data_IF_512825995740
#
_entry.id   IF_512825995740
#
_cell.length_a   1.000
_cell.length_b   1.000
_cell.length_c   1.000
_cell.angle_alpha   90.00
_cell.angle_beta   90.00
_cell.angle_gamma   90.00
#
_symmetry.space_group_name_H-M   'P 1'
#
loop_
_entity.id
_entity.type
_entity.pdbx_description
1 polymer ?
#
# COMPACT_ATOMS: atom_id res chain seq x y z
N UNK A 1 -3.93 -8.56 1.03
CA UNK A 1 -4.14 -8.00 2.18
C UNK A 1 -3.84 -9.04 3.37
N UNK A 2 -2.29 -8.16 3.73
CA UNK A 2 -1.82 -9.00 5.25
C UNK A 2 -2.83 -9.72 5.94
N UNK A 3 -2.30 -11.18 6.27
CA UNK A 3 -3.37 -11.97 7.15
C UNK A 3 -3.78 -11.47 8.31
N UNK A 4 -2.62 -10.99 8.94
CA UNK A 4 -2.44 -10.07 10.11
C UNK A 4 -3.64 -8.53 10.18
N UNK A 5 -3.76 -7.68 9.39
CA UNK A 5 -5.11 -7.00 9.05
C UNK A 5 -6.21 -7.65 9.07
N UNK A 6 -6.11 -8.62 8.61
CA UNK A 6 -7.38 -8.95 8.05
C UNK A 6 -7.96 -10.09 9.51
N UNK A 7 -7.03 -10.63 10.24
CA UNK A 7 -7.86 -10.89 11.61
C UNK A 7 -7.73 -9.90 12.37
N UNK A 8 -6.76 -8.99 12.66
CA UNK A 8 -6.98 -8.03 13.41
C UNK A 8 -8.37 -6.76 13.16
N UNK A 9 -8.77 -6.65 11.61
CA UNK A 9 -10.48 -6.23 11.43
C UNK A 9 -11.53 -7.13 12.39
N UNK A 10 -11.36 -8.95 12.16
CA UNK A 10 -12.10 -9.88 12.43
C UNK A 10 -12.30 -9.40 14.17
N UNK A 11 -10.82 -9.57 14.84
CA UNK A 11 -10.98 -9.28 16.46
C UNK A 11 -11.70 -8.17 16.34
N UNK A 12 -11.36 -7.23 16.05
CA UNK A 12 -11.74 -5.69 16.63
C UNK A 12 -13.46 -5.64 16.30
N UNK A 13 -13.78 -6.08 15.26
CA UNK A 13 -15.27 -5.85 14.86
C UNK A 13 -16.21 -7.23 15.69
N UNK A 14 -15.11 -8.22 15.96
CA UNK A 14 -15.76 -9.43 17.07
C UNK A 14 -15.99 -8.68 18.39
N UNK A 15 -15.33 -8.32 18.91
CA UNK A 15 -14.99 -7.39 20.48
C UNK A 15 -16.09 -6.33 20.49
N UNK A 16 -16.27 -5.62 19.44
CA UNK A 16 -17.36 -4.50 19.40
C UNK A 16 -18.48 -5.05 19.64
N UNK A 17 -18.72 -6.25 18.45
CA UNK A 17 -20.37 -6.99 18.66
C UNK A 17 -20.78 -7.66 20.33
N UNK A 18 -19.37 -8.31 20.73
CA UNK A 18 -19.53 -9.09 21.81
C UNK A 18 -20.36 -8.15 22.91
N UNK A 19 -19.20 -7.42 22.88
CA UNK A 19 -19.40 -5.81 24.10
C UNK A 19 -20.91 -5.62 24.32
N UNK A 20 -22.00 -5.40 22.78
CA UNK A 20 -22.74 -4.52 22.74
C UNK A 20 -23.76 -5.84 22.90
N UNK A 21 -23.84 -6.82 22.84
CA UNK A 21 -24.55 -8.07 23.17
C UNK A 21 -24.37 -8.26 24.41
N UNK A 22 -23.18 -8.02 25.13
CA UNK A 22 -23.15 -8.25 26.64
C UNK A 22 -23.91 -7.14 27.63
N UNK A 23 -24.00 -5.90 26.84
CA UNK A 23 -25.25 -4.73 27.61
C UNK A 23 -26.37 -4.82 26.76
N UNK A 24 -26.86 -6.08 26.34
CA UNK A 24 -27.78 -6.29 26.13
C UNK A 24 -28.61 -6.38 25.06
N UNK A 25 -27.81 -4.97 23.93
CA UNK A 25 -28.17 -4.84 22.58
C UNK A 25 -28.58 -5.81 22.02
N UNK A 26 -29.18 -5.93 20.42
CA UNK A 26 -29.41 -6.80 19.39
C UNK A 26 -28.82 -6.15 18.28
N UNK A 27 -28.36 -7.20 17.43
CA UNK A 27 -27.45 -6.84 16.51
C UNK A 27 -28.24 -6.30 15.38
N UNK A 28 -29.51 -6.22 15.26
CA UNK A 28 -30.10 -5.28 14.49
C UNK A 28 -29.88 -3.44 14.65
N UNK A 29 -30.12 -3.44 15.93
CA UNK A 29 -30.37 -2.04 16.42
C UNK A 29 -28.84 -1.27 16.07
N UNK A 30 -27.31 -2.20 15.48
CA UNK A 30 -26.25 -1.84 15.42
C UNK A 30 -26.86 -1.52 14.04
N UNK A 31 -27.47 -1.77 12.82
CA UNK A 31 -27.82 -1.83 11.92
C UNK A 31 -28.78 -0.64 11.18
N UNK A 32 -28.56 0.64 11.54
CA UNK A 32 -29.33 1.46 11.52
C UNK A 32 -29.03 2.62 10.09
N UNK A 33 -30.20 2.69 9.14
CA UNK A 33 -29.52 2.93 7.35
C UNK A 33 -29.87 4.87 7.96
N UNK A 34 -30.29 5.10 9.16
CA UNK A 34 -30.32 6.85 9.40
C UNK A 34 -28.80 7.01 9.89
N UNK A 35 -28.33 6.18 10.86
CA UNK A 35 -26.78 6.42 11.76
C UNK A 35 -25.97 6.17 10.47
N UNK A 36 -26.01 5.18 9.77
CA UNK A 36 -25.52 5.06 8.25
C UNK A 36 -24.93 6.01 7.41
N UNK A 37 -26.32 7.05 7.05
CA UNK A 37 -26.25 7.90 5.94
C UNK A 37 -25.47 9.51 7.22
N UNK A 38 -25.86 8.90 8.29
CA UNK A 38 -25.14 10.54 8.63
C UNK A 38 -23.50 10.29 8.97
N UNK A 39 -23.19 9.14 9.14
CA UNK A 39 -21.28 8.55 9.45
C UNK A 39 -20.91 8.78 7.78
N UNK A 40 -21.28 7.60 6.51
CA UNK A 40 -21.08 7.90 5.49
C UNK A 40 -21.12 9.25 5.01
N UNK A 41 -21.97 9.68 4.77
CA UNK A 41 -22.44 10.80 4.25
C UNK A 41 -21.23 12.01 4.93
N UNK A 42 -21.64 12.05 6.06
CA UNK A 42 -21.06 13.17 7.22
C UNK A 42 -19.09 12.69 7.06
N UNK A 43 -18.64 11.36 6.47
CA UNK A 43 -17.07 11.27 6.47
C UNK A 43 -16.75 11.57 5.11
N UNK A 44 -17.68 11.33 4.19
CA UNK A 44 -17.37 11.50 2.63
C UNK A 44 -17.35 13.11 2.91
N UNK A 45 -18.41 14.02 3.20
CA UNK A 45 -18.34 15.38 3.08
C UNK A 45 -17.33 16.27 3.48
N UNK A 46 -16.76 15.48 4.71
CA UNK A 46 -16.05 15.97 5.64
C UNK A 46 -14.26 15.77 4.38
N UNK A 47 -14.86 14.54 4.03
CA UNK A 47 -13.37 14.47 3.28
C UNK A 47 -13.17 15.57 1.65
N UNK A 48 -14.57 15.57 1.22
CA UNK A 48 -14.39 15.93 -0.26
C UNK A 48 -14.30 17.56 0.15
N UNK A 49 -15.01 17.81 1.45
CA UNK A 49 -14.31 19.53 2.09
C UNK A 49 -12.89 19.85 2.47
N UNK A 50 -12.19 18.71 2.76
CA UNK A 50 -10.79 18.53 3.49
C UNK A 50 -9.69 18.31 2.35
N UNK A 51 -10.15 17.78 1.32
CA UNK A 51 -9.03 17.29 0.25
C UNK A 51 -9.30 17.99 -1.03
N UNK A 52 -8.12 18.24 -2.11
CA UNK A 52 -8.59 18.46 -3.60
C UNK A 52 -8.43 17.57 -4.05
N UNK A 53 -9.34 17.68 -5.47
CA UNK A 53 -10.39 17.06 -6.35
C UNK A 53 -9.12 16.06 -6.74
N UNK A 54 -7.57 16.20 -7.08
CA UNK A 54 -6.73 15.79 -7.55
C UNK A 54 -6.29 14.52 -6.57
N UNK A 55 -6.58 15.00 -5.33
CA UNK A 55 -6.38 13.64 -4.31
C UNK A 55 -7.09 12.87 -4.36
N UNK A 56 -8.29 13.23 -4.05
CA UNK A 56 -9.58 12.57 -4.37
C UNK A 56 -9.83 11.15 -5.45
N UNK A 57 -9.18 11.56 -6.06
CA UNK A 57 -9.27 10.83 -7.50
C UNK A 57 -8.20 9.48 -7.38
N UNK A 58 -7.13 9.90 -6.43
CA UNK A 58 -6.22 8.85 -6.05
C UNK A 58 -6.90 7.29 -5.37
N UNK A 59 -7.92 7.79 -4.89
CA UNK A 59 -8.91 7.01 -3.65
C UNK A 59 -9.18 5.74 -4.36
N UNK A 60 -9.73 5.23 -5.35
CA UNK A 60 -10.16 4.30 -5.62
C UNK A 60 -8.71 3.12 -5.86
N UNK A 61 -7.38 3.99 -6.25
CA UNK A 61 -6.10 3.26 -6.48
C UNK A 61 -5.52 2.59 -4.89
N UNK A 62 -5.61 3.91 -4.02
CA UNK A 62 -5.53 3.72 -2.84
C UNK A 62 -5.79 2.33 -1.72
N UNK A 63 -7.57 2.09 -2.26
CA UNK A 63 -8.33 1.10 -1.23
C UNK A 63 -7.57 -0.38 -2.33
N UNK A 64 -7.40 0.03 -3.40
CA UNK A 64 -6.92 -1.50 -4.25
C UNK A 64 -5.50 -1.79 -3.69
N UNK A 65 -4.19 -0.89 -3.21
CA UNK A 65 -3.35 -0.92 -2.29
C UNK A 65 -3.16 -1.64 -1.19
N UNK A 66 -4.11 -0.75 -0.69
CA UNK A 66 -4.53 -1.02 0.75
C UNK A 66 -5.22 -2.98 1.19
N UNK A 67 -5.98 -3.03 0.33
CA UNK A 67 -6.43 -4.97 0.19
C UNK A 67 -5.38 -5.54 -0.68
N UNK A 68 -4.23 -4.83 -1.52
CA UNK A 68 -3.67 -5.79 -1.94
C UNK A 68 -2.18 -5.89 -0.96
N UNK A 69 -1.61 -7.14 -1.49
CA UNK A 69 -0.41 -7.44 -0.15
C UNK A 69 0.62 -7.30 -1.18
N UNK A 70 1.91 -6.08 -0.72
CA UNK A 70 3.24 -6.43 -1.80
C UNK A 70 4.10 -7.10 -0.81
N UNK A 71 3.99 -7.93 -1.69
CA UNK A 71 5.09 -9.06 -1.40
C UNK A 71 6.60 -8.76 -1.95
N UNK A 72 7.38 -7.95 -1.29
CA UNK A 72 8.40 -7.24 -2.15
C UNK A 72 10.04 -8.31 -1.50
N UNK A 73 10.14 -9.00 -2.33
CA UNK A 73 11.67 -9.91 -2.09
C UNK A 73 12.81 -9.49 -1.87
N UNK A 74 12.80 -8.86 -0.52
CA UNK A 74 14.18 -7.99 -0.25
C UNK A 74 15.27 -9.08 -0.37
N UNK A 75 15.29 -10.18 -0.25
CA UNK A 75 16.70 -11.20 -0.07
C UNK A 75 16.81 -10.84 -1.63
N UNK A 76 16.29 -11.32 -2.44
CA UNK A 76 15.99 -11.16 -3.90
C UNK A 76 16.99 -9.83 -4.33
N UNK A 77 16.43 -8.35 -4.20
CA UNK A 77 16.61 -7.55 -4.22
C UNK A 77 18.08 -7.19 -3.81
N UNK A 78 18.80 -7.40 -2.34
CA UNK A 78 19.73 -7.39 -1.93
C UNK A 78 20.94 -8.04 -3.05
N UNK A 79 20.72 -9.32 -3.53
CA UNK A 79 21.17 -10.27 -4.16
C UNK A 79 21.08 -9.38 -5.58
N UNK A 80 20.36 -8.82 -6.12
CA UNK A 80 20.34 -7.93 -7.36
C UNK A 80 21.47 -6.87 -7.37
N UNK A 81 20.63 -6.10 -6.22
CA UNK A 81 22.12 -4.86 -6.06
C UNK A 81 23.25 -5.41 -5.62
N UNK A 82 23.75 -6.34 -5.04
CA UNK A 82 25.17 -7.07 -4.66
C UNK A 82 25.18 -7.17 -6.30
N UNK A 83 25.46 -7.82 -7.00
CA UNK A 83 25.69 -8.46 -8.16
C UNK A 83 25.76 -7.12 -9.16
N UNK A 84 25.00 -6.25 -9.32
CA UNK A 84 24.83 -4.87 -10.02
C UNK A 84 26.35 -4.17 -9.42
N UNK A 85 26.52 -4.19 -8.19
CA UNK A 85 27.80 -3.47 -7.55
C UNK A 85 28.98 -4.17 -7.79
N UNK A 86 29.22 -5.51 -8.04
CA UNK A 86 30.57 -6.45 -8.55
C UNK A 86 30.90 -6.14 -9.33
N UNK A 87 29.83 -6.02 -10.38
CA UNK A 87 30.35 -6.26 -11.96
C UNK A 87 30.48 -4.37 -12.54
N UNK A 88 29.54 -3.16 -12.04
CA UNK A 88 30.29 -2.06 -12.03
C UNK A 88 31.63 -2.11 -11.53
N UNK A 89 31.97 -2.89 -10.10
CA UNK A 89 33.83 -2.78 -10.23
C UNK A 89 34.34 -3.13 -11.10
N UNK A 90 33.84 -4.37 -11.35
CA UNK A 90 34.54 -5.08 -12.35
C UNK A 90 35.17 -4.95 -14.12
N UNK A 91 33.93 -4.54 -14.39
CA UNK A 91 34.06 -4.24 -15.75
C UNK A 91 33.37 -2.42 -15.95
N UNK A 92 33.35 -1.69 -15.08
CA UNK A 92 32.93 -0.14 -15.16
C UNK A 92 31.41 0.05 -15.27
N UNK A 93 31.45 1.64 -15.11
CA UNK A 93 29.96 1.87 -15.06
C UNK A 93 28.67 1.41 -16.28
N UNK A 94 29.43 2.08 -17.71
CA UNK A 94 28.78 1.50 -18.53
C UNK A 94 28.51 0.52 -18.99
N UNK A 95 28.86 -0.72 -18.05
CA UNK A 95 28.62 -2.08 -18.61
C UNK A 95 27.11 -2.27 -17.90
N UNK A 96 26.48 -1.53 -17.10
CA UNK A 96 25.13 -1.41 -16.34
C UNK A 96 23.94 -0.80 -17.04
N UNK A 97 24.91 -0.69 -18.72
CA UNK A 97 23.47 -0.41 -19.30
C UNK A 97 23.18 -1.17 -20.10
N UNK A 98 23.46 -2.67 -20.46
CA UNK A 98 23.18 -3.83 -20.80
C UNK A 98 21.84 -4.33 -19.68
N UNK A 99 22.06 -3.97 -18.16
CA UNK A 99 21.50 -4.54 -17.11
C UNK A 99 20.28 -3.73 -16.99
N UNK A 100 20.26 -2.54 -17.20
CA UNK A 100 18.78 -1.49 -17.26
C UNK A 100 17.75 -2.12 -17.91
N UNK A 101 17.77 -3.01 -19.34
CA UNK A 101 16.74 -3.23 -19.80
C UNK A 101 15.82 -4.50 -19.22
N UNK A 102 17.09 -4.87 -18.16
CA UNK A 102 16.38 -6.47 -17.04
C UNK A 102 15.80 -5.95 -15.75
N UNK A 103 16.16 -4.55 -15.17
CA UNK A 103 15.79 -4.35 -14.20
C UNK A 103 14.29 -3.83 -14.53
N UNK A 104 13.54 -4.88 -13.50
CA UNK A 104 11.67 -4.59 -13.54
C UNK A 104 11.20 -3.05 -12.76
N UNK A 105 11.90 -3.04 -11.31
CA UNK A 105 11.44 -1.46 -11.03
C UNK A 105 12.31 -0.72 -11.02
N UNK A 106 11.22 0.48 -11.56
CA UNK A 106 11.60 1.43 -12.09
C UNK A 106 12.09 2.84 -11.44
N UNK A 107 12.47 2.57 -9.86
CA UNK A 107 13.13 3.63 -9.68
C UNK A 107 14.30 3.14 -9.14
N UNK A 108 14.44 1.56 -9.18
CA UNK A 108 16.00 1.11 -9.40
C UNK A 108 16.77 1.27 -10.75
N UNK A 109 16.14 1.20 -11.94
CA UNK A 109 15.69 1.36 -13.06
C UNK A 109 16.53 3.31 -13.71
N UNK A 110 15.85 3.81 -12.96
CA UNK A 110 16.00 5.16 -13.10
C UNK A 110 17.47 5.91 -12.21
N UNK A 111 17.71 5.36 -11.21
CA UNK A 111 18.86 5.43 -10.05
C UNK A 111 19.87 4.80 -11.09
N UNK A 112 20.00 3.64 -11.62
CA UNK A 112 21.31 2.83 -12.18
C UNK A 112 21.61 4.50 -13.29
N UNK A 113 20.25 4.39 -14.13
CA UNK A 113 20.78 5.40 -15.51
C UNK A 113 21.27 6.52 -14.85
N UNK A 114 20.95 7.23 -14.27
CA UNK A 114 21.31 8.53 -13.31
C UNK A 114 23.28 8.06 -12.81
N UNK A 115 23.16 7.39 -12.80
CA UNK A 115 25.13 6.68 -12.06
C UNK A 115 25.73 6.51 -13.56
N UNK A 116 24.80 5.83 -14.39
CA UNK A 116 25.38 6.11 -15.66
C UNK A 116 25.85 7.32 -16.14
N UNK A 117 24.83 7.88 -16.07
CA UNK A 117 24.90 9.55 -16.45
C UNK A 117 26.02 10.26 -15.89
N UNK A 118 26.48 9.83 -15.04
CA UNK A 118 27.04 10.61 -13.64
C UNK A 118 26.47 11.38 -13.04
N UNK A 119 25.20 11.99 -13.06
CA UNK A 119 24.64 13.04 -12.19
C UNK A 119 23.42 12.45 -10.86
#
# INVERSE_FOLDING_TARGET
MDITTLIGLLVGVGCMVVAFLMDGGHLMALLKPTAAIIVFGGTIGATVAGYKLEEIKTVPQLLRIAFTEQNVDIVGLIRQLAGIADKARREGLLSLEQELADVEDRFLRQGLQLIIDGT
#
